data_IF_801749993614
#
_entry.id   IF_801749993614
#
_cell.length_a   1.000
_cell.length_b   1.000
_cell.length_c   1.000
_cell.angle_alpha   90.00
_cell.angle_beta   90.00
_cell.angle_gamma   90.00
#
_symmetry.space_group_name_H-M   'P 1'
#
loop_
_entity.id
_entity.type
_entity.pdbx_description
1 polymer ?
#
# COMPACT_ATOMS: atom_id res chain seq x y z
N UNK A 1 0.77 -83.12 -34.61
CA UNK A 1 1.00 -82.36 -33.32
C UNK A 1 0.39 -81.34 -33.13
N UNK A 2 -0.27 -81.52 -32.33
CA UNK A 2 -0.75 -80.50 -30.76
C UNK A 2 -1.45 -79.10 -31.64
N UNK A 3 -2.75 -78.82 -30.77
CA UNK A 3 -3.38 -77.42 -31.37
C UNK A 3 -3.19 -76.44 -30.47
N UNK A 4 -3.03 -75.38 -31.28
CA UNK A 4 -3.90 -74.10 -30.35
C UNK A 4 -4.60 -72.89 -30.50
N UNK A 5 -5.26 -72.14 -29.96
CA UNK A 5 -5.97 -70.81 -30.58
C UNK A 5 -5.58 -69.50 -30.14
N UNK A 6 -5.88 -68.46 -30.84
CA UNK A 6 -6.21 -67.06 -30.38
C UNK A 6 -5.34 -66.22 -30.94
N UNK A 7 -5.79 -64.78 -31.23
CA UNK A 7 -6.78 -63.67 -31.21
C UNK A 7 -6.45 -62.42 -31.78
N UNK A 8 -7.42 -61.73 -32.35
CA UNK A 8 -7.26 -60.66 -32.31
C UNK A 8 -6.29 -59.45 -32.80
N UNK A 9 -5.99 -58.30 -33.55
CA UNK A 9 -5.46 -57.29 -33.16
C UNK A 9 -5.93 -55.90 -33.92
N UNK A 10 -6.77 -55.31 -33.85
CA UNK A 10 -7.16 -53.73 -33.53
C UNK A 10 -6.92 -52.77 -35.51
N UNK A 11 -8.15 -52.43 -35.76
CA UNK A 11 -7.92 -52.00 -36.68
C UNK A 11 -8.04 -50.24 -36.26
N UNK A 12 -7.11 -49.55 -37.45
CA UNK A 12 -7.50 -47.61 -37.45
C UNK A 12 -7.64 -47.38 -38.58
N UNK A 13 -8.56 -46.67 -38.81
CA UNK A 13 -9.08 -46.17 -39.97
C UNK A 13 -7.94 -44.68 -40.16
N UNK A 14 -7.51 -44.34 -41.15
CA UNK A 14 -7.65 -43.49 -42.59
C UNK A 14 -7.95 -42.08 -42.18
N UNK A 15 -7.03 -41.27 -41.68
CA UNK A 15 -7.44 -39.17 -41.79
C UNK A 15 -7.19 -39.15 -43.34
N UNK A 16 -7.86 -38.30 -43.44
CA UNK A 16 -8.62 -37.12 -44.99
C UNK A 16 -9.19 -36.46 -44.32
N UNK A 17 -8.34 -35.04 -44.93
CA UNK A 17 -8.55 -33.78 -44.68
C UNK A 17 -10.22 -33.48 -45.56
N UNK A 18 -10.39 -32.77 -44.78
CA UNK A 18 -11.66 -31.48 -45.04
C UNK A 18 -12.01 -30.53 -44.41
N UNK A 19 -11.52 -29.03 -45.33
CA UNK A 19 -11.63 -27.98 -44.59
C UNK A 19 -12.71 -27.42 -44.21
N UNK A 20 -13.33 -27.20 -42.88
CA UNK A 20 -14.48 -26.20 -42.14
C UNK A 20 -13.93 -24.64 -41.95
N UNK A 21 -14.55 -24.07 -43.05
CA UNK A 21 -14.79 -22.49 -42.71
C UNK A 21 -15.46 -22.09 -41.13
N UNK A 22 -15.31 -21.59 -40.30
CA UNK A 22 -15.88 -21.65 -39.11
C UNK A 22 -15.95 -20.08 -39.44
N UNK A 23 -17.26 -19.17 -39.67
CA UNK A 23 -17.31 -18.18 -39.29
C UNK A 23 -17.22 -17.62 -37.83
N UNK A 24 -16.03 -16.94 -37.67
CA UNK A 24 -16.10 -16.37 -35.97
C UNK A 24 -16.32 -15.04 -36.44
N UNK A 25 -17.83 -14.68 -35.52
CA UNK A 25 -18.81 -13.39 -35.25
C UNK A 25 -17.13 -12.65 -34.24
N UNK A 26 -17.51 -11.51 -34.19
CA UNK A 26 -16.61 -10.73 -33.03
C UNK A 26 -16.38 -11.56 -32.36
N UNK A 27 -15.28 -12.20 -31.31
CA UNK A 27 -14.93 -13.07 -30.61
C UNK A 27 -15.82 -11.88 -29.19
N UNK A 28 -17.06 -12.26 -28.91
CA UNK A 28 -17.43 -11.33 -27.39
C UNK A 28 -16.61 -11.03 -26.64
N UNK A 29 -16.37 -9.45 -26.82
CA UNK A 29 -15.80 -8.86 -25.88
C UNK A 29 -16.56 -9.26 -24.76
N UNK A 30 -16.02 -9.93 -23.81
CA UNK A 30 -15.86 -9.92 -22.53
C UNK A 30 -15.62 -8.41 -22.04
N UNK A 31 -17.19 -7.96 -21.44
CA UNK A 31 -16.56 -6.69 -21.23
C UNK A 31 -15.60 -6.73 -19.90
N UNK A 32 -14.53 -5.49 -20.64
CA UNK A 32 -13.15 -5.89 -19.29
C UNK A 32 -13.73 -5.46 -18.70
N UNK A 33 -13.88 -6.40 -17.39
CA UNK A 33 -14.23 -5.84 -16.05
C UNK A 33 -13.32 -4.52 -15.68
N UNK A 34 -14.01 -3.33 -15.85
CA UNK A 34 -13.33 -2.31 -15.51
C UNK A 34 -12.26 -2.72 -14.26
N UNK A 35 -11.08 -3.21 -14.51
CA UNK A 35 -9.98 -3.02 -13.47
C UNK A 35 -10.02 -1.35 -13.09
N UNK A 36 -10.70 -1.59 -11.98
CA UNK A 36 -11.36 -0.03 -11.23
C UNK A 36 -9.50 0.08 -10.44
N UNK A 37 -8.34 0.56 -11.57
CA UNK A 37 -7.19 0.75 -11.06
C UNK A 37 -7.24 1.49 -10.24
N UNK A 38 -6.72 1.59 -8.89
CA UNK A 38 -6.68 2.19 -7.68
C UNK A 38 -5.37 3.08 -7.53
N UNK A 39 -5.21 3.88 -8.45
CA UNK A 39 -4.50 4.50 -8.91
C UNK A 39 -3.01 4.85 -7.84
N UNK A 40 -3.52 5.52 -7.06
CA UNK A 40 -3.31 5.76 -6.39
C UNK A 40 -4.19 5.41 -4.75
N UNK A 41 -3.45 6.13 -3.46
CA UNK A 41 -4.45 5.44 -2.54
C UNK A 41 -3.52 6.64 -1.06
N UNK A 42 -4.54 6.83 -0.02
CA UNK A 42 -3.63 7.63 1.44
C UNK A 42 -3.78 6.98 2.45
N UNK A 43 -2.55 6.57 2.80
CA UNK A 43 -3.33 6.01 4.51
C UNK A 43 -2.18 5.77 5.29
N UNK A 44 -1.36 5.54 6.58
CA UNK A 44 -0.37 5.89 7.03
C UNK A 44 -0.25 4.18 7.72
N UNK A 45 -0.53 3.38 6.68
CA UNK A 45 -0.39 1.89 7.00
C UNK A 45 1.31 1.19 6.69
N UNK A 46 1.76 1.85 5.37
CA UNK A 46 2.99 1.51 5.46
C UNK A 46 4.30 2.27 6.16
N UNK A 47 4.31 3.54 6.38
CA UNK A 47 5.10 4.11 7.52
C UNK A 47 5.71 2.84 8.94
N UNK A 48 6.67 3.54 9.48
CA UNK A 48 6.70 2.47 10.36
C UNK A 48 5.88 3.49 11.76
N UNK A 49 5.54 2.90 12.83
CA UNK A 49 5.32 2.68 14.11
C UNK A 49 6.39 2.94 14.63
N UNK A 50 6.70 3.60 15.88
CA UNK A 50 8.39 3.83 16.55
C UNK A 50 7.30 4.16 17.62
N UNK A 51 8.59 4.81 18.72
CA UNK A 51 9.02 5.64 19.90
C UNK A 51 8.42 7.12 19.64
N UNK A 52 8.46 7.84 20.81
CA UNK A 52 8.39 9.21 20.57
C UNK A 52 9.18 10.12 19.59
N UNK A 53 8.50 10.71 18.60
CA UNK A 53 9.53 11.55 18.09
C UNK A 53 10.38 13.08 18.59
N UNK A 54 11.34 12.87 18.60
CA UNK A 54 12.35 13.74 19.19
C UNK A 54 12.53 14.92 17.77
N UNK A 55 12.12 16.12 17.61
CA UNK A 55 12.64 16.92 16.47
C UNK A 55 14.45 17.27 17.10
N UNK A 56 15.26 17.21 15.71
CA UNK A 56 16.48 17.34 16.28
C UNK A 56 16.88 19.07 15.70
N UNK A 57 15.83 19.39 14.95
CA UNK A 57 15.90 21.09 14.26
C UNK A 57 15.98 22.28 15.75
N UNK A 58 16.23 23.39 14.95
CA UNK A 58 15.82 24.62 16.07
C UNK A 58 14.34 25.15 16.27
N UNK A 59 13.91 24.66 17.51
CA UNK A 59 12.60 25.18 17.74
C UNK A 59 12.09 26.24 17.72
N UNK A 60 12.98 27.66 17.61
CA UNK A 60 12.71 29.04 17.22
C UNK A 60 13.11 28.87 15.66
N UNK A 61 12.96 28.13 14.69
CA UNK A 61 12.34 28.45 13.70
C UNK A 61 11.91 27.34 12.65
N UNK A 62 10.87 28.04 11.66
CA UNK A 62 10.50 27.13 10.96
C UNK A 62 10.80 26.06 10.17
N UNK A 63 10.83 24.94 9.92
CA UNK A 63 11.98 24.05 9.08
C UNK A 63 10.89 22.78 9.31
N UNK A 64 11.28 21.73 7.73
CA UNK A 64 10.99 20.41 7.86
C UNK A 64 11.18 19.40 8.95
N UNK A 65 10.49 18.83 9.03
CA UNK A 65 10.68 17.70 10.64
C UNK A 65 11.74 16.16 9.29
N UNK A 66 12.17 15.54 9.99
CA UNK A 66 13.03 14.82 9.50
C UNK A 66 12.84 13.52 10.20
N UNK A 67 12.83 12.45 9.07
CA UNK A 67 12.64 10.99 10.56
C UNK A 67 13.77 10.56 10.93
N UNK A 68 13.76 10.27 12.21
CA UNK A 68 14.81 9.82 12.84
C UNK A 68 14.27 7.93 13.17
N UNK A 69 15.64 7.39 13.14
CA UNK A 69 15.60 5.53 13.18
C UNK A 69 14.96 5.37 14.68
N UNK A 70 13.95 4.68 14.52
CA UNK A 70 13.20 3.96 15.77
C UNK A 70 11.84 4.46 16.28
N UNK A 71 11.66 6.45 15.66
CA UNK A 71 11.06 7.23 15.96
C UNK A 71 10.08 6.82 15.24
N UNK A 72 8.49 7.85 15.23
CA UNK A 72 7.17 7.90 14.86
C UNK A 72 7.80 8.58 13.50
N UNK A 73 7.09 7.67 12.35
CA UNK A 73 7.10 8.62 10.80
C UNK A 73 6.50 9.71 11.04
N UNK A 74 7.58 10.81 10.35
CA UNK A 74 6.51 12.05 10.34
C UNK A 74 6.76 12.83 8.93
N UNK A 75 7.34 11.78 7.79
CA UNK A 75 7.19 12.11 6.62
C UNK A 75 7.60 10.68 5.69
N UNK A 76 6.58 10.63 4.81
CA UNK A 76 6.80 9.41 3.94
C UNK A 76 6.79 9.54 2.77
N UNK A 77 7.54 8.60 2.24
CA UNK A 77 7.72 8.42 0.84
C UNK A 77 6.77 7.96 -0.06
N UNK A 78 5.87 8.44 -1.15
CA UNK A 78 5.61 7.71 -2.17
C UNK A 78 5.95 5.76 -2.26
N UNK A 79 4.98 4.81 -2.16
CA UNK A 79 5.77 3.64 -2.47
C UNK A 79 4.32 2.79 -2.78
N UNK A 80 4.20 1.77 -3.34
CA UNK A 80 3.47 0.74 -3.09
C UNK A 80 1.76 1.59 -3.60
N UNK A 81 1.85 2.00 -3.82
CA UNK A 81 0.46 3.22 -4.62
C UNK A 81 0.19 4.15 -3.36
N UNK A 82 0.93 4.30 -2.18
CA UNK A 82 0.48 4.81 -0.82
C UNK A 82 0.78 6.59 -1.51
N UNK A 83 0.15 7.34 -1.36
CA UNK A 83 0.54 8.72 -1.43
C UNK A 83 1.46 8.94 -0.67
N UNK A 84 2.70 9.78 -0.61
CA UNK A 84 3.50 10.20 0.12
C UNK A 84 3.36 11.50 1.25
N UNK A 85 3.58 11.91 2.34
CA UNK A 85 3.52 12.94 3.35
C UNK A 85 4.81 13.73 3.45
N UNK A 86 4.72 14.81 3.99
CA UNK A 86 5.79 15.49 4.62
C UNK A 86 5.04 16.65 5.81
N UNK A 87 5.68 16.37 6.85
CA UNK A 87 5.54 17.71 7.94
C UNK A 87 6.11 18.82 7.95
N UNK A 88 5.75 19.83 8.13
CA UNK A 88 6.48 21.10 8.50
C UNK A 88 6.47 21.91 9.60
N UNK A 89 7.21 21.99 10.38
CA UNK A 89 6.60 22.92 11.58
C UNK A 89 7.06 24.70 11.85
N UNK A 90 6.58 25.30 12.23
CA UNK A 90 6.24 26.20 12.46
C UNK A 90 6.33 26.99 14.06
N UNK A 91 6.93 27.65 14.10
CA UNK A 91 7.43 28.72 15.41
C UNK A 91 6.29 29.62 15.38
N UNK A 92 4.82 29.49 16.05
CA UNK A 92 3.88 29.69 16.26
C UNK A 92 3.62 30.45 17.52
N UNK A 93 4.56 29.95 18.56
CA UNK A 93 4.35 29.76 20.10
C UNK A 93 5.65 30.25 20.96
N UNK A 94 6.90 30.62 19.87
CA UNK A 94 8.05 30.99 20.99
C UNK A 94 8.40 29.50 22.25
N UNK A 95 8.26 27.94 21.47
CA UNK A 95 8.55 27.41 22.88
C UNK A 95 9.35 25.95 22.30
N UNK A 96 9.55 24.88 23.38
CA UNK A 96 10.36 24.05 22.66
C UNK A 96 10.07 23.04 21.40
N UNK A 97 8.92 23.63 21.24
CA UNK A 97 8.25 22.89 20.24
C UNK A 97 8.41 20.87 20.20
N UNK A 98 8.83 20.75 19.08
CA UNK A 98 8.68 19.07 19.10
C UNK A 98 10.37 18.46 19.66
N UNK A 99 10.81 19.58 20.29
CA UNK A 99 12.60 18.75 20.81
C UNK A 99 12.45 18.29 21.86
N UNK A 100 11.06 17.59 22.70
CA UNK A 100 11.62 17.47 24.09
C UNK A 100 10.81 16.00 24.22
N UNK A 101 10.24 15.47 23.08
CA UNK A 101 10.07 14.08 23.12
C UNK A 101 8.49 14.06 22.67
N UNK A 102 7.71 13.97 22.07
CA UNK A 102 6.13 13.94 21.60
C UNK A 102 5.69 12.73 21.13
N UNK A 103 4.71 12.45 21.52
CA UNK A 103 3.96 11.29 20.54
C UNK A 103 3.35 12.41 18.95
N UNK A 104 4.23 12.15 18.43
CA UNK A 104 4.18 12.63 16.95
C UNK A 104 4.30 12.32 15.61
N UNK A 105 3.65 11.90 14.85
CA UNK A 105 4.07 11.18 13.86
C UNK A 105 2.93 9.84 13.39
N UNK A 106 3.31 8.88 12.63
CA UNK A 106 2.19 7.64 12.75
C UNK A 106 2.36 6.82 13.84
N UNK A 107 1.25 6.42 14.06
CA UNK A 107 1.19 5.45 14.99
C UNK A 107 0.16 4.50 14.71
N UNK A 108 0.14 3.61 15.97
CA UNK A 108 -0.98 2.40 15.87
C UNK A 108 -1.84 2.45 17.34
N UNK A 109 -1.64 3.13 18.11
CA UNK A 109 -2.28 3.61 18.84
C UNK A 109 -3.63 4.46 18.72
N UNK A 110 -4.48 3.30 18.83
CA UNK A 110 -5.90 4.14 18.92
C UNK A 110 -6.66 5.10 20.05
N UNK A 111 -5.72 5.06 20.83
CA UNK A 111 -6.23 5.93 22.45
C UNK A 111 -7.84 6.22 22.86
N UNK A 112 -8.05 7.65 22.29
CA UNK A 112 -9.39 8.02 22.23
C UNK A 112 -10.28 7.40 20.90
N UNK A 113 -10.03 7.82 20.31
CA UNK A 113 -11.17 7.45 18.59
C UNK A 113 -11.44 5.84 18.74
N UNK A 114 -10.48 4.90 19.53
CA UNK A 114 -10.71 3.69 19.44
C UNK A 114 -10.72 2.60 18.64
N UNK A 115 -10.80 3.17 17.29
CA UNK A 115 -10.49 2.63 15.81
C UNK A 115 -10.77 3.33 14.66
N UNK A 116 -9.35 3.20 13.86
CA UNK A 116 -9.08 4.13 12.67
C UNK A 116 -10.29 3.98 12.07
N UNK A 117 -10.87 4.54 10.45
CA UNK A 117 -11.53 4.66 9.71
C UNK A 117 -11.52 3.64 8.74
N UNK A 118 -10.45 3.45 8.47
CA UNK A 118 -9.55 2.78 7.60
C UNK A 118 -8.42 1.79 7.95
N UNK A 119 -7.96 0.56 8.34
CA UNK A 119 -6.58 0.21 8.54
C UNK A 119 -6.26 0.21 9.79
N UNK A 120 -4.84 -0.04 10.68
CA UNK A 120 -4.52 0.36 11.85
C UNK A 120 -3.63 1.27 12.63
N UNK A 121 -3.60 2.12 11.52
CA UNK A 121 -2.52 3.11 11.70
C UNK A 121 -3.38 4.63 11.47
N UNK A 122 -2.72 5.78 12.14
CA UNK A 122 -3.10 7.16 11.99
C UNK A 122 -2.04 8.11 12.30
N UNK A 123 -2.30 9.39 12.27
CA UNK A 123 -1.18 10.36 12.87
C UNK A 123 -1.38 11.09 13.80
N UNK A 124 -0.23 11.00 14.41
CA UNK A 124 -0.74 11.17 16.31
C UNK A 124 -0.17 12.78 16.31
N UNK A 125 -0.93 13.94 17.24
CA UNK A 125 -0.71 15.34 17.14
C UNK A 125 -0.87 15.28 18.83
N UNK A 126 0.14 15.06 19.63
CA UNK A 126 -0.80 15.16 21.29
C UNK A 126 -0.13 16.48 21.47
N UNK A 127 1.37 17.40 21.39
CA UNK A 127 1.75 18.28 21.76
C UNK A 127 2.64 18.71 20.90
N UNK A 128 2.17 20.29 20.03
CA UNK A 128 3.60 19.81 18.77
C UNK A 128 3.92 21.64 19.31
N UNK A 129 3.58 22.11 20.41
CA UNK A 129 4.33 23.43 21.02
C UNK A 129 4.37 24.71 20.05
N UNK A 130 3.66 24.59 19.19
CA UNK A 130 3.80 25.33 17.28
C UNK A 130 2.39 24.90 16.45
N UNK A 131 2.97 25.25 15.22
CA UNK A 131 1.78 24.73 14.21
C UNK A 131 2.80 23.88 13.41
N UNK A 132 1.60 23.13 13.08
CA UNK A 132 2.06 21.48 12.12
C UNK A 132 1.20 21.87 10.98
N UNK A 133 1.63 21.85 9.76
CA UNK A 133 1.52 21.44 8.56
C UNK A 133 1.99 19.87 8.25
N UNK A 134 0.76 19.11 7.70
CA UNK A 134 0.56 18.06 7.45
C UNK A 134 0.36 18.62 5.37
N UNK A 135 1.27 17.65 4.39
CA UNK A 135 1.26 17.73 2.96
C UNK A 135 1.40 17.14 2.29
#
# INVERSE_FOLDING_TARGET
MLLKKSSIKTIRPLIAIFFLLILSGPSGTTPLAAEDEIFAYTSFEEPSTGSQYIDSGDSSTDHPLVNNPGQMTVNFTSTGGEIGFSAFYFNSRDDVGLTDGDYFGVTDYTGQVGSYTSGSQGYEMTDADGAIRLS
#
